data_IF_529411031504
#
_entry.id   IF_529411031504
#
_cell.length_a   1.000
_cell.length_b   1.000
_cell.length_c   1.000
_cell.angle_alpha   90.00
_cell.angle_beta   90.00
_cell.angle_gamma   90.00
#
_symmetry.space_group_name_H-M   'P 1'
#
loop_
_entity.id
_entity.type
_entity.pdbx_description
1 polymer ?
#
# COMPACT_ATOMS: atom_id res chain seq x y z
N UNK A 1 8.84 2.60 3.38
CA UNK A 1 9.03 1.43 3.38
C UNK A 1 10.43 1.73 1.68
N UNK A 2 11.57 1.50 1.99
CA UNK A 2 12.39 1.58 0.90
C UNK A 2 13.29 0.26 0.79
N UNK A 3 13.50 -0.28 -0.28
CA UNK A 3 14.26 -0.93 -0.53
C UNK A 3 14.82 -1.23 -1.89
N UNK A 4 15.94 -1.37 -2.47
CA UNK A 4 17.27 -1.17 -3.26
C UNK A 4 17.48 0.17 -3.51
N UNK A 5 17.44 1.00 -2.50
CA UNK A 5 17.77 2.50 -2.78
C UNK A 5 16.60 3.40 -3.29
N UNK A 6 15.13 2.66 -3.82
CA UNK A 6 14.42 3.44 -4.42
C UNK A 6 14.01 4.88 -4.50
N UNK A 7 13.98 5.18 -3.18
CA UNK A 7 13.52 6.09 -2.58
C UNK A 7 14.49 6.78 -1.52
N UNK A 8 14.47 8.02 -1.07
CA UNK A 8 15.04 8.87 -0.16
C UNK A 8 13.52 9.26 1.01
N UNK A 9 13.72 9.32 1.85
CA UNK A 9 12.94 9.60 3.08
C UNK A 9 13.19 11.46 3.44
N UNK A 10 12.09 11.84 3.44
CA UNK A 10 11.84 13.54 3.27
C UNK A 10 11.85 13.36 4.97
N UNK A 11 12.13 14.93 5.40
CA UNK A 11 12.26 15.60 6.37
C UNK A 11 10.86 15.22 7.50
N UNK A 12 10.16 14.88 8.30
CA UNK A 12 9.07 15.16 8.71
C UNK A 12 8.40 16.80 8.83
N UNK A 13 7.70 17.60 8.19
CA UNK A 13 7.74 19.05 8.79
C UNK A 13 6.66 18.97 10.11
N UNK A 14 5.61 18.33 10.40
CA UNK A 14 4.81 18.37 11.65
C UNK A 14 5.32 17.21 11.81
N UNK A 15 5.69 16.70 13.47
CA UNK A 15 6.13 15.68 14.42
C UNK A 15 5.46 15.98 15.05
N UNK A 16 4.48 14.51 15.36
CA UNK A 16 3.69 14.33 16.67
C UNK A 16 4.29 12.94 16.92
N UNK A 17 4.36 13.48 18.31
CA UNK A 17 4.89 12.97 19.45
C UNK A 17 4.26 11.26 19.87
N UNK A 18 2.80 11.63 19.59
CA UNK A 18 2.17 10.26 19.87
C UNK A 18 2.03 9.23 18.56
N UNK A 19 3.01 9.22 17.65
CA UNK A 19 3.02 8.62 16.85
C UNK A 19 4.63 8.13 16.54
N UNK A 20 4.88 6.75 15.86
CA UNK A 20 5.95 6.26 15.81
C UNK A 20 6.14 6.24 13.91
N UNK A 21 7.74 6.91 13.52
CA UNK A 21 8.18 7.16 12.61
C UNK A 21 8.67 5.89 12.36
N UNK A 22 8.22 4.76 11.03
CA UNK A 22 9.14 3.86 10.93
C UNK A 22 9.36 3.28 9.55
N UNK A 23 10.54 2.80 9.08
CA UNK A 23 10.90 3.05 8.02
C UNK A 23 11.53 1.52 7.91
N UNK A 24 10.71 0.56 7.33
CA UNK A 24 11.08 -0.92 6.97
C UNK A 24 12.30 -1.03 5.73
N UNK A 25 13.37 -1.14 5.73
CA UNK A 25 14.46 -1.33 4.59
C UNK A 25 15.41 -2.82 4.68
N UNK A 26 16.11 -2.44 3.40
CA UNK A 26 16.45 -4.03 3.36
C UNK A 26 18.31 -3.99 3.38
N UNK A 27 18.68 -2.92 3.98
CA UNK A 27 19.90 -2.38 4.74
C UNK A 27 20.04 -0.75 5.21
N UNK A 28 20.60 -0.96 6.05
CA UNK A 28 20.74 0.85 7.21
C UNK A 28 21.08 1.71 6.28
N UNK A 29 20.78 2.74 6.70
CA UNK A 29 21.24 3.98 6.21
C UNK A 29 20.51 5.23 7.34
N UNK A 30 21.32 6.65 7.23
CA UNK A 30 21.14 7.42 8.11
C UNK A 30 19.76 8.15 7.38
N UNK A 31 18.64 7.99 8.54
CA UNK A 31 17.45 8.68 8.30
C UNK A 31 17.24 10.34 9.43
N UNK A 32 16.41 10.95 8.41
CA UNK A 32 16.36 11.92 9.26
C UNK A 32 15.67 11.97 10.22
N UNK A 33 15.36 13.02 11.33
CA UNK A 33 14.48 12.57 12.49
C UNK A 33 13.36 13.32 12.02
N UNK A 34 12.29 12.05 12.59
CA UNK A 34 11.73 11.25 13.87
C UNK A 34 12.13 9.62 12.90
N UNK A 35 12.21 9.51 11.99
CA UNK A 35 12.24 8.50 11.26
C UNK A 35 13.23 7.13 12.52
N UNK A 36 12.71 6.09 12.49
CA UNK A 36 13.25 4.92 12.92
C UNK A 36 13.43 4.38 11.63
N UNK A 37 14.83 3.50 11.22
CA UNK A 37 14.76 2.77 10.38
C UNK A 37 14.63 1.29 10.93
N UNK A 38 14.28 0.27 10.30
CA UNK A 38 14.23 -1.16 10.80
C UNK A 38 14.98 -1.96 9.74
N UNK A 39 16.07 -2.10 9.73
CA UNK A 39 16.03 -3.32 8.45
C UNK A 39 15.81 -5.22 8.86
N UNK A 40 15.34 -5.05 7.40
CA UNK A 40 14.13 -6.31 7.45
C UNK A 40 15.02 -7.36 6.56
N UNK A 41 15.04 -8.29 6.49
CA UNK A 41 15.49 -9.24 5.50
C UNK A 41 14.38 -9.24 4.32
N UNK A 42 14.90 -9.40 3.12
CA UNK A 42 14.13 -9.61 1.58
C UNK A 42 13.39 -10.93 2.06
N UNK A 43 11.73 -11.09 1.79
CA UNK A 43 11.41 -11.88 1.47
C UNK A 43 11.58 -13.32 0.97
N UNK A 44 11.85 -14.52 1.00
CA UNK A 44 12.36 -15.75 0.18
C UNK A 44 11.76 -15.84 -0.69
N UNK A 45 12.53 -15.79 -2.30
CA UNK A 45 11.83 -16.06 -3.45
C UNK A 45 10.87 -14.95 -3.84
N UNK A 46 10.87 -13.53 -3.24
CA UNK A 46 10.30 -12.80 -3.95
C UNK A 46 11.60 -11.56 -4.33
N UNK A 47 11.13 -10.74 -5.86
CA UNK A 47 12.05 -9.56 -6.03
C UNK A 47 12.04 -8.70 -4.93
N UNK A 48 12.70 -8.02 -4.67
CA UNK A 48 12.81 -6.40 -4.19
C UNK A 48 12.02 -6.04 -3.88
N UNK A 49 11.20 -5.27 -4.93
CA UNK A 49 9.79 -4.70 -5.22
C UNK A 49 8.51 -5.51 -4.35
N UNK A 50 8.07 -6.81 -4.33
CA UNK A 50 7.41 -7.39 -3.76
C UNK A 50 7.67 -7.37 -2.53
N UNK A 51 9.28 -7.87 -2.45
CA UNK A 51 9.11 -7.49 -0.96
C UNK A 51 8.98 -6.23 -0.13
N UNK A 52 9.12 -5.11 -0.84
CA UNK A 52 8.68 -3.98 -0.36
C UNK A 52 7.34 -3.58 -0.22
N UNK A 53 6.51 -4.47 -1.27
CA UNK A 53 4.79 -4.31 -1.34
C UNK A 53 4.49 -5.35 0.23
N UNK A 54 5.48 -6.05 0.18
CA UNK A 54 4.71 -7.09 1.65
C UNK A 54 4.95 -6.14 2.80
N UNK A 55 5.81 -5.45 3.55
CA UNK A 55 6.02 -4.62 4.30
C UNK A 55 5.24 -3.36 4.60
N UNK A 56 4.89 -2.79 3.54
CA UNK A 56 3.52 -1.89 3.21
C UNK A 56 2.32 -2.12 3.26
N UNK A 57 2.26 -3.59 2.92
CA UNK A 57 0.70 -4.06 2.58
C UNK A 57 0.43 -5.09 3.59
N UNK A 58 1.26 -5.35 4.57
CA UNK A 58 0.91 -6.49 6.06
C UNK A 58 1.13 -5.55 7.22
N UNK A 59 0.52 -4.73 7.31
CA UNK A 59 0.48 -3.91 8.56
C UNK A 59 0.24 -4.95 9.71
N UNK A 60 -0.80 -5.24 10.26
CA UNK A 60 -1.25 -5.92 11.08
C UNK A 60 -0.62 -7.10 11.25
N UNK A 61 0.72 -7.37 10.36
CA UNK A 61 1.72 -8.60 10.87
C UNK A 61 3.12 -8.48 11.28
N UNK A 62 3.41 -6.81 10.31
CA UNK A 62 4.72 -5.92 10.76
C UNK A 62 4.63 -5.33 11.95
N UNK A 63 3.61 -4.74 12.34
CA UNK A 63 3.04 -4.16 13.10
C UNK A 63 2.32 -4.51 14.49
N UNK A 64 1.85 -5.62 15.29
CA UNK A 64 0.84 -6.20 15.54
C UNK A 64 0.16 -5.47 16.53
N UNK A 65 1.46 -4.63 16.77
CA UNK A 65 1.18 -3.81 18.36
C UNK A 65 0.53 -2.09 18.43
N UNK A 66 0.29 -2.10 16.74
CA UNK A 66 -0.22 -0.53 16.63
C UNK A 66 -2.09 -1.26 16.42
N UNK A 67 -2.89 0.00 17.20
CA UNK A 67 -4.15 -0.03 16.80
C UNK A 67 -3.96 0.61 15.22
N UNK A 68 -3.46 1.76 14.89
CA UNK A 68 -3.61 2.31 13.73
C UNK A 68 -2.74 2.44 13.32
N UNK A 69 -2.22 2.31 11.69
CA UNK A 69 -1.16 2.07 10.73
C UNK A 69 -1.12 3.33 9.70
N UNK A 70 -0.54 4.05 9.41
CA UNK A 70 -0.35 5.21 8.50
C UNK A 70 0.71 4.99 6.98
N UNK A 71 0.91 4.34 6.01
CA UNK A 71 1.42 4.34 5.16
C UNK A 71 1.76 5.09 4.31
N UNK A 72 2.81 5.80 3.56
CA UNK A 72 2.85 6.60 2.59
C UNK A 72 4.12 6.53 1.50
N UNK A 73 3.96 6.72 0.23
CA UNK A 73 5.52 6.88 -0.31
C UNK A 73 6.68 7.28 0.54
N UNK A 74 7.99 7.05 0.01
CA UNK A 74 8.93 7.75 0.44
C UNK A 74 8.86 8.66 -0.55
N UNK A 75 8.84 8.94 -1.33
CA UNK A 75 8.50 10.27 -2.08
C UNK A 75 7.43 11.32 -2.08
N UNK A 76 6.49 10.69 -0.61
CA UNK A 76 5.71 12.18 -0.17
C UNK A 76 6.03 12.29 1.06
N UNK A 77 5.44 13.59 1.48
CA UNK A 77 5.70 14.18 2.76
C UNK A 77 4.33 14.73 3.58
N UNK A 78 4.26 14.12 4.48
CA UNK A 78 2.94 14.47 5.02
C UNK A 78 2.54 16.18 5.50
N UNK A 79 2.00 16.99 5.38
CA UNK A 79 1.85 18.40 5.81
C UNK A 79 0.62 18.34 7.12
N UNK A 80 0.13 17.07 7.49
CA UNK A 80 -0.84 17.61 8.49
C UNK A 80 -0.18 16.39 9.74
N UNK A 81 -0.68 17.23 10.42
CA UNK A 81 -0.54 16.09 11.76
C UNK A 81 -0.63 14.38 11.48
N UNK A 82 -0.05 13.40 11.77
CA UNK A 82 -0.53 12.19 11.75
C UNK A 82 -2.09 11.70 12.25
N UNK A 83 -1.73 12.14 12.96
CA UNK A 83 -3.11 11.77 14.14
C UNK A 83 -4.42 12.35 13.65
N UNK A 84 -4.47 13.12 12.99
CA UNK A 84 -5.72 14.15 12.49
C UNK A 84 -6.55 12.99 10.90
N UNK A 85 -5.39 12.16 10.81
CA UNK A 85 -5.88 11.58 9.63
C UNK A 85 -6.61 9.89 9.82
N UNK A 86 -6.30 9.67 11.33
CA UNK A 86 -7.23 8.81 11.84
C UNK A 86 -8.66 9.11 11.82
N UNK A 87 -9.24 10.04 11.43
CA UNK A 87 -10.73 10.49 11.16
C UNK A 87 -11.29 10.15 10.21
N UNK A 88 -10.76 10.11 9.52
CA UNK A 88 -11.09 9.08 7.75
C UNK A 88 -11.28 7.78 8.35
N UNK A 89 -10.97 6.55 9.30
CA UNK A 89 -10.98 5.09 9.34
C UNK A 89 -12.19 5.21 10.53
N UNK A 90 -12.61 6.03 11.08
CA UNK A 90 -13.66 5.51 12.31
C UNK A 90 -14.62 4.60 11.88
N UNK A 91 -15.55 5.13 10.59
CA UNK A 91 -16.52 3.71 10.47
C UNK A 91 -16.25 3.20 8.81
N UNK A 92 -14.64 2.90 8.88
CA UNK A 92 -14.34 2.18 7.85
C UNK A 92 -12.85 1.31 8.53
N UNK A 93 -12.54 0.25 7.34
CA UNK A 93 -11.27 -0.42 8.28
C UNK A 93 -9.98 0.35 7.03
N UNK A 94 -10.46 0.72 5.88
CA UNK A 94 -9.14 1.54 5.28
C UNK A 94 -9.71 2.82 4.98
N UNK A 95 -8.84 4.00 4.86
CA UNK A 95 -8.90 4.87 4.05
C UNK A 95 -7.87 5.25 2.92
N UNK A 96 -8.35 5.58 1.99
CA UNK A 96 -7.57 6.03 0.89
C UNK A 96 -8.02 7.04 -0.17
N UNK A 97 -7.34 7.55 -0.78
CA UNK A 97 -8.02 8.40 -1.81
C UNK A 97 -8.54 8.26 -3.20
N UNK A 98 -9.26 8.49 -3.69
CA UNK A 98 -9.49 8.12 -5.35
C UNK A 98 -8.49 8.35 -5.86
N UNK A 99 -8.49 7.64 -6.89
CA UNK A 99 -7.09 8.02 -8.46
C UNK A 99 -7.63 9.03 -8.90
N UNK A 100 -6.74 10.35 -8.83
CA UNK A 100 -6.65 11.97 -9.51
C UNK A 100 -7.35 11.33 -10.72
N UNK A 101 -6.67 10.56 -11.84
CA UNK A 101 -6.77 10.70 -13.01
C UNK A 101 -7.85 9.59 -13.35
N UNK A 102 -8.37 8.45 -12.65
CA UNK A 102 -8.65 7.14 -13.72
C UNK A 102 -9.93 6.80 -12.81
N UNK A 103 -11.32 6.57 -12.98
CA UNK A 103 -11.96 5.93 -12.08
C UNK A 103 -12.32 4.31 -12.11
N UNK A 104 -11.46 3.58 -12.87
CA UNK A 104 -11.63 2.53 -12.56
C UNK A 104 -10.52 1.64 -12.92
N UNK A 105 -9.81 0.26 -12.02
CA UNK A 105 -8.81 -0.22 -12.13
C UNK A 105 -8.45 -1.14 -13.74
N UNK A 106 -9.49 -1.02 -14.19
CA UNK A 106 -9.04 -1.69 -16.02
C UNK A 106 -8.39 -1.03 -16.94
N UNK A 107 -8.63 0.48 -16.47
CA UNK A 107 -7.75 1.49 -17.49
C UNK A 107 -6.00 1.75 -16.79
N UNK A 108 -6.11 1.24 -15.63
CA UNK A 108 -4.55 1.25 -15.14
C UNK A 108 -3.31 0.69 -15.68
N UNK A 109 -3.75 -0.67 -16.03
CA UNK A 109 -2.56 -1.49 -16.92
C UNK A 109 -1.78 -0.69 -18.30
N UNK A 110 -2.81 -0.06 -19.05
CA UNK A 110 -2.00 1.07 -19.76
C UNK A 110 -1.34 1.94 -19.13
N UNK A 111 -1.96 2.72 -18.29
CA UNK A 111 -0.95 3.45 -17.36
C UNK A 111 0.18 3.27 -17.03
N UNK A 112 0.33 2.24 -16.09
CA UNK A 112 1.22 1.48 -15.77
C UNK A 112 2.55 0.99 -16.84
N UNK A 113 1.82 0.61 -18.02
CA UNK A 113 3.09 0.10 -19.50
C UNK A 113 3.46 1.42 -20.08
N UNK A 114 2.17 2.64 -20.21
CA UNK A 114 3.27 3.84 -20.58
C UNK A 114 4.22 4.88 -19.74
N UNK A 115 4.29 4.42 -18.44
CA UNK A 115 5.02 4.76 -17.58
C UNK A 115 6.34 4.24 -17.20
N UNK A 116 6.75 2.76 -17.70
CA UNK A 116 7.28 1.92 -17.60
C UNK A 116 7.47 1.29 -16.04
N UNK A 117 6.43 1.51 -15.62
CA UNK A 117 5.95 0.68 -14.12
C UNK A 117 6.09 -0.34 -14.10
N UNK A 118 5.88 -1.23 -14.57
CA UNK A 118 5.65 -2.72 -15.14
C UNK A 118 5.34 -2.85 -16.83
N UNK A 119 6.75 -3.79 -16.61
CA UNK A 119 6.63 -3.75 -18.36
C UNK A 119 5.75 -5.62 -18.38
N UNK A 120 5.78 -6.32 -17.54
CA UNK A 120 4.78 -7.45 -17.68
C UNK A 120 3.53 -7.29 -18.03
N UNK A 121 2.65 -6.76 -19.28
CA UNK A 121 1.90 -6.39 -19.85
C UNK A 121 1.04 -7.95 -20.01
N UNK A 122 1.56 -9.15 -20.22
CA UNK A 122 0.48 -10.36 -20.56
C UNK A 122 0.05 -10.72 -18.88
N UNK A 123 0.77 -10.16 -17.76
CA UNK A 123 0.29 -10.90 -16.32
C UNK A 123 -0.71 -9.92 -16.01
N UNK A 124 -0.59 -8.47 -16.19
CA UNK A 124 -1.83 -7.99 -16.04
C UNK A 124 -3.02 -7.72 -16.80
N UNK A 125 -3.08 -7.97 -17.70
CA UNK A 125 -3.95 -8.44 -18.81
C UNK A 125 -5.06 -9.61 -18.30
N UNK A 126 -3.84 -10.71 -17.72
CA UNK A 126 -4.61 -12.05 -17.16
C UNK A 126 -5.13 -11.51 -15.98
N UNK A 127 -4.47 -10.88 -15.05
CA UNK A 127 -5.04 -10.47 -14.12
C UNK A 127 -6.55 -9.89 -13.95
N UNK A 128 -6.32 -8.54 -15.16
CA UNK A 128 -7.47 -7.89 -14.98
C UNK A 128 -8.76 -8.90 -15.85
N UNK A 129 -8.43 -9.76 -16.71
CA UNK A 129 -9.44 -10.66 -17.12
C UNK A 129 -9.94 -11.96 -15.88
N UNK A 130 -9.37 -12.40 -14.89
CA UNK A 130 -9.61 -12.76 -14.17
C UNK A 130 -10.36 -11.96 -13.38
N UNK A 131 -10.28 -10.64 -12.63
CA UNK A 131 -11.07 -9.52 -12.11
C UNK A 131 -12.39 -9.98 -12.26
N UNK A 132 -12.58 -9.89 -14.20
CA UNK A 132 -13.67 -9.31 -15.03
C UNK A 132 -14.88 -10.73 -14.82
N UNK A 133 -13.93 -11.43 -14.88
CA UNK A 133 -14.56 -13.26 -14.83
C UNK A 133 -15.33 -13.18 -13.45
N UNK A 134 -14.37 -12.73 -12.35
CA UNK A 134 -15.03 -13.06 -10.82
C UNK A 134 -16.47 -12.20 -10.68
N UNK A 135 -16.40 -10.75 -11.67
CA UNK A 135 -17.69 -9.70 -11.29
C UNK A 135 -16.91 -8.71 -10.80
N UNK A 136 -16.12 -8.72 -10.64
CA UNK A 136 -15.61 -7.30 -10.14
C UNK A 136 -15.49 -6.23 -10.81
N UNK A 137 -16.25 -5.07 -10.74
CA UNK A 137 -17.27 -3.90 -11.53
C UNK A 137 -15.24 -3.23 -11.89
N UNK A 138 -14.48 -3.24 -10.98
CA UNK A 138 -13.45 -2.19 -11.56
C UNK A 138 -13.63 -0.93 -10.56
N UNK A 139 -14.63 -0.78 -10.49
CA UNK A 139 -14.94 0.65 -9.43
C UNK A 139 -15.54 0.37 -7.97
N UNK A 140 -14.71 1.39 -6.86
CA UNK A 140 -14.61 2.40 -6.85
C UNK A 140 -13.16 2.14 -7.18
N UNK A 141 -12.32 2.96 -7.73
CA UNK A 141 -10.60 3.07 -7.80
C UNK A 141 -9.79 4.04 -6.38
N UNK A 142 -8.98 3.30 -6.21
CA UNK A 142 -8.36 4.35 -5.22
C UNK A 142 -6.50 4.10 -5.60
N UNK A 143 -6.05 5.29 -5.13
CA UNK A 143 -4.64 5.41 -4.99
C UNK A 143 -4.23 5.04 -3.51
N UNK A 144 -2.98 4.72 -4.10
CA UNK A 144 -2.03 3.35 -2.83
C UNK A 144 -1.13 4.03 -2.48
N UNK A 145 -1.11 5.26 -2.59
CA UNK A 145 -0.01 6.20 -2.21
C UNK A 145 0.18 6.71 -1.18
N UNK A 146 -1.13 6.58 -0.45
CA UNK A 146 -1.44 7.16 0.77
C UNK A 146 -2.68 5.82 1.54
N UNK A 147 -2.73 5.22 2.78
CA UNK A 147 -3.36 4.42 3.56
C UNK A 147 -3.05 4.59 4.86
N UNK A 148 -4.42 4.99 5.16
CA UNK A 148 -5.10 4.98 6.88
C UNK A 148 -5.34 3.85 7.48
N UNK A 149 -5.18 3.24 8.28
CA UNK A 149 -5.58 1.70 8.28
C UNK A 149 -5.89 1.79 9.79
N UNK A 150 -6.60 0.91 10.37
CA UNK A 150 -7.15 0.26 11.77
C UNK A 150 -7.10 -1.36 11.73
N UNK A 151 -6.07 -1.39 13.03
CA UNK A 151 -5.42 -2.88 12.70
C UNK A 151 -6.67 -3.88 13.06
N UNK A 152 -7.46 -4.22 12.48
CA UNK A 152 -8.70 -5.21 13.10
C UNK A 152 -7.87 -7.06 12.26
N UNK A 153 -8.73 -7.52 13.08
CA UNK A 153 -8.90 -9.19 12.49
C UNK A 153 -9.91 -9.11 11.15
N UNK A 154 -9.92 -8.51 10.51
CA UNK A 154 -10.82 -7.73 9.17
C UNK A 154 -10.11 -7.52 8.55
N UNK A 155 -9.39 -6.76 8.93
CA UNK A 155 -7.86 -6.24 7.69
C UNK A 155 -6.89 -6.92 7.44
N UNK A 156 -6.27 -7.92 8.53
CA UNK A 156 -5.77 -8.95 8.23
C UNK A 156 -6.07 -9.88 7.41
N UNK A 157 -7.17 -10.44 7.43
CA UNK A 157 -7.63 -11.21 5.91
C UNK A 157 -8.06 -10.08 4.69
N UNK A 158 -8.32 -9.25 4.50
CA UNK A 158 -7.57 -7.93 3.12
C UNK A 158 -6.61 -7.94 2.84
N UNK A 159 -5.71 -7.84 4.13
CA UNK A 159 -4.04 -7.58 3.84
C UNK A 159 -3.83 -9.24 2.96
N UNK A 160 -4.28 -10.49 3.67
CA UNK A 160 -3.61 -11.54 3.08
C UNK A 160 -3.82 -12.10 1.58
N UNK A 161 -5.33 -11.49 1.37
CA UNK A 161 -5.77 -11.30 0.30
C UNK A 161 -5.24 -10.29 -0.83
N UNK A 162 -4.79 -9.36 -0.51
CA UNK A 162 -4.05 -8.41 -1.34
C UNK A 162 -2.44 -8.49 -1.62
N UNK A 163 -2.14 -9.45 -0.60
CA UNK A 163 -1.26 -10.02 -0.95
C UNK A 163 -0.81 -11.04 -2.21
N UNK A 164 -1.82 -11.98 -1.54
CA UNK A 164 -2.16 -12.97 -2.71
C UNK A 164 -2.24 -12.70 -4.28
N UNK A 165 -2.76 -11.52 -4.24
CA UNK A 165 -3.07 -10.61 -5.81
C UNK A 165 -1.47 -10.26 -6.09
N UNK A 166 -0.65 -9.39 -5.15
CA UNK A 166 0.52 -9.13 -5.26
C UNK A 166 1.38 -10.49 -5.86
N UNK A 167 1.52 -10.94 -4.88
CA UNK A 167 2.50 -12.57 -5.45
C UNK A 167 2.13 -12.97 -6.64
N UNK A 168 0.77 -13.41 -7.22
CA UNK A 168 0.76 -13.74 -8.43
C UNK A 168 0.52 -13.12 -10.04
N UNK A 169 0.47 -11.50 -9.19
CA UNK A 169 -0.35 -10.95 -10.75
C UNK A 169 0.71 -10.02 -10.46
N UNK A 170 0.62 -8.53 -10.81
CA UNK A 170 1.83 -7.94 -10.97
C UNK A 170 2.02 -7.59 -9.37
N UNK A 171 3.56 -6.74 -9.52
CA UNK A 171 3.77 -5.94 -8.05
C UNK A 171 3.25 -4.26 -8.07
N UNK A 172 2.46 -3.73 -9.18
CA UNK A 172 1.69 -2.45 -8.64
C UNK A 172 0.59 -2.79 -7.82
N UNK A 173 0.52 -2.51 -6.43
CA UNK A 173 -0.39 -2.95 -5.47
C UNK A 173 -1.65 -2.34 -5.81
N UNK A 174 -1.70 -1.35 -6.46
CA UNK A 174 -2.71 -0.30 -6.98
C UNK A 174 -3.71 -1.25 -7.87
N UNK A 175 -3.34 -2.22 -8.44
CA UNK A 175 -4.00 -3.14 -9.28
C UNK A 175 -4.86 -3.78 -8.96
N UNK A 176 -4.67 -4.15 -7.54
CA UNK A 176 -5.01 -5.30 -6.73
C UNK A 176 -5.94 -5.10 -5.34
N UNK A 177 -5.71 -3.67 -5.16
CA UNK A 177 -6.20 -2.79 -3.66
C UNK A 177 -7.69 -2.95 -3.70
N UNK A 178 -8.59 -2.69 -4.77
CA UNK A 178 -10.30 -2.64 -4.97
C UNK A 178 -10.68 -4.12 -5.07
N UNK A 179 -10.12 -4.74 -5.70
CA UNK A 179 -10.43 -5.71 -5.88
C UNK A 179 -10.40 -7.05 -4.35
N UNK A 180 -9.16 -6.54 -3.83
CA UNK A 180 -8.99 -7.39 -2.46
C UNK A 180 -10.22 -6.84 -1.41
N UNK A 181 -10.68 -5.42 -1.46
CA UNK A 181 -11.29 -5.05 -0.52
C UNK A 181 -12.55 -5.54 -0.80
N UNK A 182 -12.94 -5.73 -2.31
CA UNK A 182 -14.44 -6.16 -2.79
C UNK A 182 -14.79 -7.46 -2.25
N UNK A 183 -13.29 -8.71 -2.59
CA UNK A 183 -13.37 -9.67 -2.30
C UNK A 183 -13.72 -10.53 -0.73
N UNK A 184 -13.10 -9.37 0.37
CA UNK A 184 -13.03 -9.02 1.83
C UNK A 184 -14.37 -8.60 2.42
N UNK A 185 -15.15 -7.96 1.59
CA UNK A 185 -16.23 -6.99 2.13
C UNK A 185 -15.48 -5.84 3.22
N UNK A 186 -14.39 -5.37 3.11
CA UNK A 186 -13.73 -4.34 3.51
C UNK A 186 -14.05 -2.99 2.82
N UNK A 187 -14.35 -2.29 4.04
CA UNK A 187 -14.56 -0.87 3.92
C UNK A 187 -14.14 0.32 3.78
N UNK A 188 -13.56 0.99 2.65
CA UNK A 188 -12.19 1.75 2.35
C UNK A 188 -13.40 3.47 2.41
N UNK A 189 -12.69 4.23 3.07
CA UNK A 189 -13.15 5.60 2.97
C UNK A 189 -12.28 6.34 2.10
N UNK A 190 -13.01 7.60 1.33
CA UNK A 190 -12.71 8.40 0.65
C UNK A 190 -12.08 9.81 1.70
#
# INVERSE_FOLDING_TARGET
>A
VIFGNYDTLHIVPLVDASVDYICFADHAFDAPYPWQVRVVDPLPHTDVVKASRYYLGQATRVLPDYEYTIAHGGDATLTVLPVTLLNFVRDADIAAFRHPHRNNVYEEPAAITALGKDTNVERMERQMAFYRWQGFSGTPFHATGLLVRKNTPALRVFEHVWWQQILTGSHRNQLSFDYAAWVTGTTVAD
#
